data_IF_082107422504
#
_entry.id   IF_082107422504
#
_cell.length_a   1.000
_cell.length_b   1.000
_cell.length_c   1.000
_cell.angle_alpha   90.00
_cell.angle_beta   90.00
_cell.angle_gamma   90.00
#
_symmetry.space_group_name_H-M   'P 1'
#
loop_
_entity.id
_entity.type
_entity.pdbx_description
1 polymer ?
#
# COMPACT_ATOMS: atom_id res chain seq x y z
N UNK A 1 18.68 13.65 9.58
CA UNK A 1 18.64 12.07 9.74
C UNK A 1 17.03 11.84 10.66
N UNK A 2 16.82 10.46 10.90
CA UNK A 2 15.71 10.26 12.17
C UNK A 2 16.27 8.78 12.79
N UNK A 3 17.63 8.92 12.49
CA UNK A 3 18.15 7.71 13.99
C UNK A 3 17.99 8.95 15.77
N UNK A 4 17.87 9.37 15.36
CA UNK A 4 18.09 10.41 16.70
C UNK A 4 16.88 10.60 17.54
N UNK A 5 15.84 10.66 16.44
CA UNK A 5 14.45 10.70 17.25
C UNK A 5 13.78 10.05 18.25
N UNK A 6 12.91 10.04 19.29
CA UNK A 6 12.44 9.23 20.00
C UNK A 6 11.59 8.31 19.94
N UNK A 7 11.38 7.01 19.30
CA UNK A 7 10.86 5.99 18.89
C UNK A 7 9.78 6.37 18.44
N UNK A 8 8.49 7.00 18.92
CA UNK A 8 7.07 7.25 18.37
C UNK A 8 7.50 8.64 17.07
N UNK A 9 8.39 9.40 17.20
CA UNK A 9 8.43 10.24 16.49
C UNK A 9 9.54 10.12 15.13
N UNK A 10 10.44 8.87 15.29
CA UNK A 10 11.51 8.04 14.34
C UNK A 10 9.92 7.24 13.21
N UNK A 11 9.47 6.42 14.17
CA UNK A 11 8.19 5.68 13.44
C UNK A 11 7.00 6.48 12.25
N UNK A 12 7.11 7.94 12.85
CA UNK A 12 6.05 9.06 12.12
C UNK A 12 6.73 9.11 10.82
N UNK A 13 7.85 9.72 11.15
CA UNK A 13 9.09 10.39 10.39
C UNK A 13 9.02 9.14 9.02
N UNK A 14 9.49 8.23 9.24
CA UNK A 14 9.05 7.30 8.08
C UNK A 14 8.23 6.93 7.34
N UNK A 15 7.05 6.72 8.21
CA UNK A 15 5.78 6.38 7.82
C UNK A 15 5.03 7.45 6.77
N UNK A 16 5.40 8.84 7.28
CA UNK A 16 4.87 9.40 6.98
C UNK A 16 5.61 9.78 5.52
N UNK A 17 7.29 10.06 5.43
CA UNK A 17 7.79 10.24 4.19
C UNK A 17 7.24 8.84 3.39
N UNK A 18 7.08 7.81 3.17
CA UNK A 18 7.04 6.56 2.60
C UNK A 18 5.27 6.94 2.38
N UNK A 19 4.53 7.29 2.95
CA UNK A 19 2.86 7.53 2.62
C UNK A 19 2.91 8.92 1.71
N UNK A 20 3.69 10.20 1.68
CA UNK A 20 3.50 11.47 1.56
C UNK A 20 4.26 11.42 0.09
N UNK A 21 6.13 10.72 0.31
CA UNK A 21 6.73 11.23 -1.09
C UNK A 21 6.52 10.44 -1.84
N UNK A 22 6.42 9.28 -1.73
CA UNK A 22 6.38 8.09 -2.58
C UNK A 22 4.46 8.00 -2.76
N UNK A 23 4.37 8.57 -3.87
CA UNK A 23 2.64 9.01 -4.30
C UNK A 23 1.86 7.15 -4.63
N UNK A 24 1.20 7.03 -4.13
CA UNK A 24 0.06 5.88 -4.96
C UNK A 24 0.52 5.30 -6.25
N UNK A 25 0.43 4.78 -7.03
CA UNK A 25 0.77 4.27 -8.50
C UNK A 25 0.87 3.03 -8.30
N UNK A 26 1.23 1.92 -9.42
CA UNK A 26 1.73 0.53 -9.62
C UNK A 26 3.19 0.83 -10.37
N UNK A 27 4.28 0.22 -9.72
CA UNK A 27 5.00 -0.23 -10.28
C UNK A 27 5.27 -1.91 -11.34
N UNK A 28 6.31 -2.27 -11.84
CA UNK A 28 6.43 -2.94 -12.63
C UNK A 28 6.00 -4.53 -12.39
N UNK A 29 6.16 -4.88 -10.73
CA UNK A 29 6.05 -5.47 -10.09
C UNK A 29 5.54 -5.65 -8.38
N UNK A 30 5.68 -6.83 -7.85
CA UNK A 30 5.34 -6.38 -6.43
C UNK A 30 6.61 -7.39 -5.77
N UNK A 31 7.59 -7.66 -6.31
CA UNK A 31 9.16 -8.06 -5.49
C UNK A 31 10.40 -7.04 -5.88
N UNK A 32 9.88 -5.67 -5.99
CA UNK A 32 11.04 -4.81 -6.29
C UNK A 32 11.67 -4.90 -5.04
N UNK A 33 13.06 -4.22 -5.18
CA UNK A 33 13.78 -3.97 -3.84
C UNK A 33 13.88 -2.62 -3.82
N UNK A 34 13.43 -2.05 -2.39
CA UNK A 34 13.11 -0.99 -1.80
C UNK A 34 13.82 0.23 -2.27
N UNK A 35 15.24 0.46 -3.02
CA UNK A 35 16.22 1.08 -3.83
C UNK A 35 15.17 1.26 -5.04
N UNK A 36 14.86 0.48 -5.70
CA UNK A 36 13.77 0.55 -7.16
C UNK A 36 12.63 1.56 -6.28
N UNK A 37 12.01 1.37 -5.55
CA UNK A 37 10.64 1.66 -5.05
C UNK A 37 11.06 3.42 -5.16
N UNK A 38 12.01 3.60 -4.35
CA UNK A 38 12.28 4.86 -3.53
C UNK A 38 12.93 6.12 -4.91
N UNK A 39 13.59 5.24 -5.90
CA UNK A 39 14.02 5.63 -7.02
C UNK A 39 12.64 5.96 -8.17
N UNK A 40 11.36 5.35 -8.03
CA UNK A 40 10.45 5.48 -8.83
C UNK A 40 9.74 6.56 -8.39
N UNK A 41 9.21 6.74 -6.94
CA UNK A 41 8.55 7.76 -6.10
C UNK A 41 7.26 7.35 -6.45
N UNK A 42 6.69 6.10 -7.10
CA UNK A 42 5.32 5.73 -6.24
C UNK A 42 5.23 4.01 -5.80
N UNK A 43 4.22 3.73 -5.50
CA UNK A 43 4.30 2.49 -5.47
C UNK A 43 2.63 1.83 -4.94
N UNK A 44 2.87 0.70 -4.84
CA UNK A 44 1.22 0.34 -4.35
C UNK A 44 1.63 -0.53 -2.69
N UNK A 45 0.07 -1.04 -2.48
CA UNK A 45 0.60 -1.73 -0.97
C UNK A 45 2.10 -2.70 -0.57
N UNK A 46 2.35 -3.62 -1.50
CA UNK A 46 3.63 -3.78 -1.42
C UNK A 46 4.83 -3.82 -1.77
N UNK A 47 4.83 -3.14 -2.50
CA UNK A 47 6.17 -2.11 -2.85
C UNK A 47 6.24 -1.22 -2.11
N UNK A 48 5.73 0.13 -1.36
CA UNK A 48 5.43 0.61 -0.59
C UNK A 48 5.73 0.26 0.95
N UNK A 49 5.33 -1.28 1.26
CA UNK A 49 5.45 -2.08 1.85
C UNK A 49 6.99 -2.30 2.27
N UNK A 50 7.45 -2.71 0.97
CA UNK A 50 9.34 -3.15 1.03
C UNK A 50 9.69 -2.23 1.43
N UNK A 51 9.53 -0.59 0.82
CA UNK A 51 10.15 0.29 1.40
C UNK A 51 10.08 0.98 2.79
N UNK A 52 9.02 0.82 3.09
CA UNK A 52 8.93 1.46 4.44
C UNK A 52 9.37 -0.19 5.80
N UNK A 53 9.59 -0.93 5.52
CA UNK A 53 10.55 -2.46 6.10
C UNK A 53 11.63 -1.86 6.21
N UNK A 54 12.16 -1.38 4.78
CA UNK A 54 14.08 -1.09 4.62
C UNK A 54 13.89 0.01 5.57
N UNK A 55 13.28 1.20 5.46
CA UNK A 55 13.17 2.42 5.88
C UNK A 55 13.32 2.68 7.96
N UNK A 56 12.37 1.27 8.28
CA UNK A 56 12.30 1.66 9.60
C UNK A 56 13.26 0.05 10.14
N UNK A 57 13.93 -0.63 9.36
CA UNK A 57 15.08 -1.55 9.91
C UNK A 57 16.14 -0.47 9.72
N UNK A 58 16.52 0.27 8.66
CA UNK A 58 17.43 1.48 8.57
C UNK A 58 17.85 2.38 9.80
N UNK A 59 16.51 2.74 10.65
CA UNK A 59 16.73 3.71 11.45
C UNK A 59 16.84 2.85 13.17
N UNK A 60 16.69 1.09 12.55
CA UNK A 60 16.74 0.41 14.20
C UNK A 60 15.01 -0.07 14.84
N UNK A 61 14.58 0.33 13.89
CA UNK A 61 12.79 -0.22 14.49
C UNK A 61 12.50 -1.55 13.80
N UNK A 62 12.32 -2.78 14.93
CA UNK A 62 11.83 -3.74 14.34
C UNK A 62 10.32 -3.95 13.81
N UNK A 63 10.55 -4.76 12.80
CA UNK A 63 9.04 -5.02 11.86
C UNK A 63 9.21 -6.05 11.20
N UNK A 64 7.92 -6.13 10.72
CA UNK A 64 7.78 -7.33 9.79
C UNK A 64 6.47 -7.63 9.00
N UNK A 65 6.53 -8.48 8.12
CA UNK A 65 5.53 -8.02 6.94
C UNK A 65 4.46 -9.44 6.88
N UNK A 66 2.98 -8.30 6.74
CA UNK A 66 2.02 -9.26 6.87
C UNK A 66 1.07 -9.46 5.93
N UNK A 67 1.03 -10.82 4.74
CA UNK A 67 0.93 -11.17 3.80
C UNK A 67 -1.03 -11.48 3.74
N UNK A 68 -1.75 -11.03 2.50
CA UNK A 68 -2.51 -11.12 2.29
C UNK A 68 -3.55 -11.33 1.17
N UNK A 69 -4.87 -11.24 0.83
CA UNK A 69 -5.48 -11.02 -0.40
C UNK A 69 -6.43 -10.26 0.12
N UNK A 70 -6.58 -9.08 -1.43
CA UNK A 70 -7.81 -8.84 -0.86
C UNK A 70 -8.73 -9.11 -2.40
N UNK A 71 -9.90 -8.43 -2.59
CA UNK A 71 -11.02 -8.47 -3.33
C UNK A 71 -10.78 -8.10 -4.23
N UNK A 72 -11.36 -8.01 -5.56
CA UNK A 72 -10.92 -7.16 -6.75
C UNK A 72 -11.90 -5.68 -6.83
N UNK A 73 -12.85 -5.70 -6.13
CA UNK A 73 -13.70 -4.52 -5.92
C UNK A 73 -12.66 -3.34 -5.62
N UNK A 74 -12.04 -3.44 -4.68
CA UNK A 74 -11.42 -2.69 -3.84
C UNK A 74 -10.57 -1.94 -5.23
N UNK A 75 -10.07 -2.12 -6.45
CA UNK A 75 -9.63 -1.86 -7.27
C UNK A 75 -10.43 -1.31 -8.39
N UNK A 76 -11.35 -1.26 -8.08
CA UNK A 76 -12.76 -0.65 -9.17
C UNK A 76 -12.42 0.70 -9.09
N UNK A 77 -12.54 1.64 -10.27
CA UNK A 77 -12.16 2.55 -10.23
C UNK A 77 -10.44 3.36 -10.41
N UNK A 78 -9.77 2.97 -9.39
CA UNK A 78 -7.91 2.91 -9.51
C UNK A 78 -8.20 1.79 -11.03
N UNK A 79 -8.53 0.50 -11.01
CA UNK A 79 -8.91 0.29 -12.69
C UNK A 79 -9.80 0.28 -13.37
N UNK A 80 -9.90 0.56 -14.57
CA UNK A 80 -11.02 0.52 -15.41
C UNK A 80 -11.09 -0.28 -16.73
N UNK A 81 -11.87 -0.62 -17.37
CA UNK A 81 -12.11 -1.30 -18.82
C UNK A 81 -11.40 -2.50 -18.55
N UNK A 82 -11.01 -3.23 -19.89
CA UNK A 82 -10.35 -4.47 -19.89
C UNK A 82 -9.11 -4.65 -18.53
N UNK A 83 -8.44 -3.79 -18.55
CA UNK A 83 -7.52 -3.97 -17.53
C UNK A 83 -8.19 -4.59 -15.87
N UNK A 84 -9.64 -3.93 -16.08
CA UNK A 84 -10.23 -4.70 -14.52
C UNK A 84 -10.58 -5.89 -14.77
N UNK A 85 -11.26 -6.06 -16.11
CA UNK A 85 -11.89 -7.06 -16.43
C UNK A 85 -10.87 -8.41 -16.46
N UNK A 86 -9.72 -8.25 -16.61
CA UNK A 86 -8.47 -9.44 -16.80
C UNK A 86 -7.48 -9.24 -15.22
N UNK A 87 -8.17 -8.20 -14.25
CA UNK A 87 -7.60 -8.43 -13.10
C UNK A 87 -8.15 -10.15 -12.48
N UNK A 88 -7.19 -10.59 -11.65
CA UNK A 88 -6.95 -11.56 -10.66
C UNK A 88 -8.82 -11.25 -9.83
N UNK A 89 -9.40 -12.14 -9.15
CA UNK A 89 -10.36 -12.28 -8.19
C UNK A 89 -9.75 -11.44 -7.02
N UNK A 90 -8.80 -12.33 -6.21
CA UNK A 90 -8.38 -12.16 -5.40
C UNK A 90 -6.35 -11.63 -5.23
N UNK A 91 -6.20 -10.57 -4.67
CA UNK A 91 -5.07 -9.38 -5.29
C UNK A 91 -3.62 -10.22 -4.56
N UNK A 92 -2.90 -9.75 -4.46
CA UNK A 92 -1.91 -9.88 -3.02
C UNK A 92 -1.81 -8.88 -2.71
N UNK A 93 -1.91 -8.56 -1.21
CA UNK A 93 -1.80 -7.69 -0.10
C UNK A 93 -0.91 -7.71 0.96
N UNK A 94 -0.87 -6.53 1.38
CA UNK A 94 -0.06 -6.39 2.92
C UNK A 94 0.00 -4.91 3.33
N UNK A 95 0.58 -5.56 4.61
CA UNK A 95 0.81 -4.19 5.38
C UNK A 95 2.14 -4.87 6.06
N UNK A 96 2.99 -3.49 6.68
CA UNK A 96 3.81 -3.75 7.55
C UNK A 96 3.53 -3.44 9.53
N UNK A 97 3.72 -4.38 10.34
CA UNK A 97 3.50 -4.40 11.68
C UNK A 97 5.02 -3.72 11.69
N UNK A 98 4.94 -2.78 12.87
CA UNK A 98 5.72 -2.12 13.97
C UNK A 98 6.39 -2.77 15.48
N UNK A 99 7.22 -2.98 15.90
CA UNK A 99 7.01 -3.05 17.59
C UNK A 99 7.08 -1.88 18.48
N UNK A 100 6.18 -1.42 18.49
CA UNK A 100 6.08 -0.08 19.74
C UNK A 100 5.47 -0.36 20.78
N UNK A 101 6.04 0.44 21.96
CA UNK A 101 5.18 -0.22 23.66
C UNK A 101 5.00 -1.40 23.59
N UNK A 102 5.93 -2.40 23.49
CA UNK A 102 5.41 -3.55 23.61
C UNK A 102 4.87 -4.47 22.99
N UNK A 103 4.06 -3.97 21.79
CA UNK A 103 3.15 -4.48 21.16
C UNK A 103 2.94 -4.34 19.48
N UNK A 104 2.82 -5.09 18.62
CA UNK A 104 2.83 -5.40 17.22
C UNK A 104 1.59 -4.05 16.76
N UNK A 105 1.77 -3.26 15.88
CA UNK A 105 0.98 -2.28 15.36
C UNK A 105 1.41 -2.17 13.78
N UNK A 106 0.06 -2.12 13.30
CA UNK A 106 -0.32 -2.29 11.81
C UNK A 106 -0.50 -1.41 11.42
N UNK A 107 0.61 -0.88 10.29
CA UNK A 107 0.52 0.48 9.44
C UNK A 107 0.12 -0.12 8.08
N UNK A 108 -0.59 0.32 7.81
CA UNK A 108 -1.15 -0.19 6.20
C UNK A 108 -1.74 1.36 5.52
N UNK A 109 -2.41 2.39 6.19
CA UNK A 109 -2.51 3.83 6.19
C UNK A 109 -1.65 4.39 5.12
N UNK A 110 -0.24 4.20 5.24
CA UNK A 110 0.52 4.97 3.76
C UNK A 110 0.62 4.05 2.51
N UNK A 111 -0.37 3.40 2.25
CA UNK A 111 -0.81 3.03 0.96
C UNK A 111 -1.48 4.21 0.12
N UNK A 112 -1.97 5.07 0.39
CA UNK A 112 -2.80 6.22 0.01
C UNK A 112 -2.00 7.57 0.29
N UNK A 113 -1.10 8.74 -0.59
CA UNK A 113 -0.77 9.72 -0.43
C UNK A 113 -2.01 10.31 0.18
N UNK A 114 -1.60 11.84 0.74
CA UNK A 114 -2.87 12.88 1.51
C UNK A 114 -3.83 13.78 0.19
N UNK A 115 -2.42 13.84 -1.02
CA UNK A 115 -3.28 14.27 -2.12
C UNK A 115 -4.44 13.51 -3.18
N UNK A 116 -4.02 12.19 -3.53
CA UNK A 116 -4.64 11.10 -3.83
C UNK A 116 -5.80 11.13 -2.68
N UNK A 117 -5.79 10.72 -1.37
CA UNK A 117 -6.87 10.36 -0.17
C UNK A 117 -7.89 11.50 -0.25
N UNK A 118 -7.18 12.95 -0.48
CA UNK A 118 -8.19 13.93 -0.01
C UNK A 118 -9.33 14.39 -1.52
N UNK A 119 -8.44 13.90 -2.52
CA UNK A 119 -9.20 13.67 -3.82
C UNK A 119 -10.39 12.93 -3.89
N UNK A 120 -10.14 12.07 -3.48
CA UNK A 120 -11.52 10.85 -3.15
C UNK A 120 -12.19 10.93 -2.05
N UNK A 121 -12.07 11.73 -1.26
CA UNK A 121 -12.92 12.86 -0.22
C UNK A 121 -13.89 13.40 -0.94
N UNK A 122 -13.16 14.37 -1.57
CA UNK A 122 -13.91 15.22 -2.33
C UNK A 122 -14.72 14.94 -3.12
N UNK A 123 -14.12 14.05 -3.74
CA UNK A 123 -14.99 13.21 -5.07
C UNK A 123 -16.50 12.26 -4.54
N UNK A 124 -16.26 11.58 -3.30
CA UNK A 124 -17.42 11.10 -2.26
C UNK A 124 -17.40 11.14 -1.21
N UNK A 125 -17.77 12.41 -1.14
CA UNK A 125 -18.24 12.89 0.23
C UNK A 125 -19.26 12.56 1.12
N UNK A 126 -18.69 11.16 1.29
CA UNK A 126 -20.09 10.42 2.32
C UNK A 126 -19.11 9.86 3.49
N UNK A 127 -19.85 9.56 4.79
CA UNK A 127 -19.65 9.45 5.97
C UNK A 127 -19.87 8.10 6.41
N UNK A 128 -19.75 6.73 5.13
CA UNK A 128 -19.70 5.38 5.24
C UNK A 128 -19.07 4.23 4.34
N UNK A 129 -19.49 3.10 4.90
CA UNK A 129 -18.34 1.96 4.19
C UNK A 129 -18.24 2.61 2.72
N UNK A 130 -16.92 2.59 2.36
CA UNK A 130 -16.47 2.66 0.85
C UNK A 130 -15.86 1.52 0.48
N UNK A 131 -15.75 1.50 -0.68
CA UNK A 131 -15.05 0.20 -1.16
C UNK A 131 -14.74 0.37 -2.67
N UNK A 132 -13.42 0.91 -3.28
CA UNK A 132 -12.95 1.36 -4.95
C UNK A 132 -11.81 2.05 -4.26
N UNK A 133 -11.26 2.48 -5.84
CA UNK A 133 -10.21 3.33 -5.74
C UNK A 133 -8.73 3.08 -4.74
N UNK A 134 -8.86 1.84 -4.82
CA UNK A 134 -7.63 1.72 -4.06
C UNK A 134 -7.58 2.01 -2.40
N UNK A 135 -9.26 2.18 -1.70
CA UNK A 135 -9.53 2.06 -0.63
C UNK A 135 -10.80 1.10 -0.50
N UNK A 136 -10.90 0.57 1.08
CA UNK A 136 -11.75 0.09 1.67
C UNK A 136 -11.65 -0.18 3.42
N UNK A 137 -12.42 1.52 3.37
CA UNK A 137 -12.81 1.95 5.12
C UNK A 137 -13.98 1.90 5.56
N UNK A 138 -14.80 1.89 7.12
CA UNK A 138 -15.75 1.94 7.19
C UNK A 138 -16.28 3.11 7.01
N UNK A 139 -15.34 4.41 6.86
CA UNK A 139 -15.53 5.34 6.83
C UNK A 139 -14.07 6.57 5.66
N UNK A 140 -14.69 6.87 5.05
CA UNK A 140 -13.73 7.71 4.42
C UNK A 140 -13.40 9.07 4.44
N UNK A 141 -14.38 9.57 4.98
CA UNK A 141 -14.49 10.80 5.31
C UNK A 141 -13.10 11.09 6.52
N UNK A 142 -13.21 10.10 7.11
CA UNK A 142 -11.72 10.15 8.74
C UNK A 142 -11.37 8.59 8.74
N UNK A 143 -10.55 8.49 7.27
CA UNK A 143 -9.78 6.91 7.74
C UNK A 143 -8.55 7.14 8.40
N UNK A 144 -8.55 6.15 9.34
CA UNK A 144 -7.55 5.81 10.64
C UNK A 144 -6.11 5.93 9.74
N UNK A 145 -5.99 6.91 8.75
CA UNK A 145 -4.58 6.72 8.13
C UNK A 145 -3.24 7.66 8.75
N UNK A 146 -3.81 8.39 9.85
CA UNK A 146 -2.28 9.09 10.36
C UNK A 146 -1.86 8.02 11.87
N UNK A 147 -0.70 8.14 11.51
CA UNK A 147 0.55 7.30 12.48
C UNK A 147 0.27 8.51 14.01
N UNK A 148 -0.53 7.92 15.21
CA UNK A 148 -0.75 7.91 16.52
C UNK A 148 -0.47 6.97 17.53
N UNK A 149 0.21 6.37 17.00
CA UNK A 149 0.67 5.46 18.09
C UNK A 149 0.12 3.87 18.28
N UNK A 150 -0.98 3.54 17.27
CA UNK A 150 -1.84 3.19 17.06
C UNK A 150 -2.32 2.54 15.51
N UNK A 151 -2.86 1.40 15.41
CA UNK A 151 -2.79 0.87 13.63
C UNK A 151 -3.79 1.60 13.10
N UNK A 152 -3.01 1.27 11.84
CA UNK A 152 -3.60 2.32 10.75
C UNK A 152 -4.37 1.80 9.65
N UNK A 153 -5.29 1.86 9.07
CA UNK A 153 -5.92 1.12 8.16
C UNK A 153 -6.49 2.38 6.96
N UNK A 154 -6.43 1.55 5.39
CA UNK A 154 -6.91 1.94 4.50
C UNK A 154 -7.67 1.11 3.30
N UNK A 155 -7.72 -0.32 3.05
CA UNK A 155 -7.65 -1.42 2.52
C UNK A 155 -8.41 -2.49 3.83
N UNK A 156 -8.33 -2.35 5.19
CA UNK A 156 -8.78 -3.82 5.60
C UNK A 156 -9.63 -4.19 5.39
N UNK A 157 -11.03 -3.22 5.35
CA UNK A 157 -11.87 -3.77 4.85
C UNK A 157 -12.29 -4.73 3.61
N UNK A 158 -11.43 -4.79 2.86
CA UNK A 158 -11.41 -5.64 1.39
C UNK A 158 -10.60 -6.86 1.47
N UNK A 159 -10.28 -7.20 2.87
CA UNK A 159 -8.81 -8.44 3.26
C UNK A 159 -10.26 -9.53 2.86
N UNK A 160 -9.74 -10.48 2.62
CA UNK A 160 -10.16 -11.99 1.60
C UNK A 160 -9.29 -13.00 2.38
N UNK A 161 -8.16 -13.16 2.19
CA UNK A 161 -7.40 -14.23 2.87
C UNK A 161 -6.37 -13.97 3.87
N UNK A 162 -5.98 -14.37 4.53
CA UNK A 162 -4.52 -13.97 5.73
C UNK A 162 -3.56 -15.33 5.57
N UNK A 163 -2.72 -14.94 5.18
CA UNK A 163 -1.57 -15.68 5.20
C UNK A 163 -0.54 -15.72 6.31
N UNK A 164 -0.72 -14.44 7.31
CA UNK A 164 -0.30 -14.41 8.67
C UNK A 164 1.23 -13.81 8.74
N UNK A 165 2.04 -13.81 9.18
CA UNK A 165 3.23 -12.79 9.22
C UNK A 165 4.80 -13.46 8.86
N UNK A 166 5.35 -12.82 8.49
CA UNK A 166 6.53 -13.25 7.75
C UNK A 166 7.73 -12.25 7.95
N UNK A 167 9.23 -12.65 8.24
CA UNK A 167 10.06 -11.82 8.40
C UNK A 167 10.74 -10.92 6.97
N UNK A 168 10.53 -11.03 6.02
CA UNK A 168 10.56 -10.32 4.87
C UNK A 168 9.70 -10.05 3.70
N UNK A 169 9.46 -9.55 2.56
CA UNK A 169 8.60 -9.68 1.90
C UNK A 169 9.20 -10.63 0.94
N UNK A 170 10.52 -11.01 1.12
CA UNK A 170 11.27 -12.02 -0.01
C UNK A 170 10.70 -13.24 0.30
N UNK A 171 10.55 -13.46 1.43
CA UNK A 171 9.80 -14.70 2.10
C UNK A 171 8.38 -14.96 2.03
N UNK A 172 7.84 -14.10 2.05
CA UNK A 172 6.48 -13.97 1.21
C UNK A 172 6.13 -14.76 0.43
N UNK A 173 6.57 -13.81 -0.86
CA UNK A 173 6.91 -14.07 -2.25
C UNK A 173 7.42 -15.15 -2.13
N UNK A 174 8.55 -15.86 -2.17
CA UNK A 174 9.08 -17.20 -2.03
C UNK A 174 7.49 -18.30 -2.03
N UNK A 175 6.61 -17.73 -1.38
CA UNK A 175 5.97 -18.87 -0.57
C UNK A 175 4.50 -18.72 -1.59
N UNK A 176 4.21 -17.01 -1.74
CA UNK A 176 2.95 -17.12 -2.50
C UNK A 176 3.11 -16.39 -3.91
N UNK A 177 4.37 -16.08 -4.01
CA UNK A 177 4.06 -15.90 -5.75
C UNK A 177 4.13 -14.09 -5.80
N UNK A 178 3.57 -13.83 -7.42
CA UNK A 178 3.34 -12.18 -6.92
C UNK A 178 2.35 -12.72 -7.91
N UNK A 179 1.15 -11.21 -7.99
CA UNK A 179 -0.03 -10.97 -9.08
C UNK A 179 -0.07 -11.62 -10.23
N UNK A 180 1.00 -11.24 -10.97
CA UNK A 180 1.25 -11.47 -12.37
C UNK A 180 2.37 -12.09 -12.71
N UNK A 181 2.21 -13.29 -14.11
CA UNK A 181 3.96 -14.06 -14.45
C UNK A 181 3.71 -14.18 -15.58
N UNK A 182 4.50 -14.57 -16.42
CA UNK A 182 4.62 -14.70 -17.85
C UNK A 182 4.34 -13.55 -18.72
N UNK A 183 3.62 -13.81 -19.63
CA UNK A 183 2.81 -12.99 -21.04
C UNK A 183 2.57 -11.31 -20.27
N UNK A 184 1.39 -12.19 -19.44
CA UNK A 184 0.28 -11.51 -18.47
C UNK A 184 1.19 -10.14 -17.51
N UNK A 185 2.30 -10.08 -16.88
CA UNK A 185 2.93 -10.02 -16.53
C UNK A 185 3.85 -8.56 -17.43
N UNK A 186 4.28 -9.59 -18.44
CA UNK A 186 4.98 -8.22 -19.43
C UNK A 186 3.94 -7.81 -20.30
N UNK A 187 2.66 -7.48 -20.66
CA UNK A 187 1.40 -6.82 -20.93
C UNK A 187 1.10 -5.90 -19.96
N UNK A 188 1.32 -6.27 -18.41
CA UNK A 188 1.38 -5.28 -17.39
C UNK A 188 2.16 -4.29 -17.13
N UNK A 189 3.39 -4.75 -17.65
CA UNK A 189 4.53 -3.89 -17.22
C UNK A 189 4.59 -3.17 -18.14
N UNK A 190 4.27 -3.08 -19.90
CA UNK A 190 4.57 -2.05 -21.08
C UNK A 190 3.46 -1.94 -21.11
N UNK A 191 2.39 -1.52 -21.15
CA UNK A 191 1.01 -1.23 -21.15
C UNK A 191 0.40 -0.72 -19.99
N UNK A 192 0.10 -1.84 -19.06
CA UNK A 192 -1.65 -1.59 -18.81
C UNK A 192 -1.07 -1.28 -17.23
N UNK A 193 0.20 -1.34 -16.75
CA UNK A 193 0.57 -0.26 -15.59
C UNK A 193 0.58 1.36 -15.59
N UNK A 194 1.09 1.83 -16.93
CA UNK A 194 1.15 2.92 -17.32
C UNK A 194 -0.29 3.94 -17.37
N UNK A 195 -1.24 3.11 -17.62
CA UNK A 195 -2.77 3.78 -18.07
C UNK A 195 -3.36 3.49 -16.57
N UNK A 196 -2.95 2.61 -15.75
CA UNK A 196 -3.25 2.95 -14.39
C UNK A 196 -2.65 4.02 -13.69
N UNK A 197 -1.68 4.23 -13.83
CA UNK A 197 -0.74 5.14 -12.87
C UNK A 197 -1.49 6.17 -14.14
N UNK A 198 -1.55 6.37 -14.92
CA UNK A 198 -2.53 7.90 -15.57
C UNK A 198 -4.06 8.22 -15.11
N UNK A 199 -4.31 7.58 -14.88
CA UNK A 199 -5.53 7.23 -13.95
C UNK A 199 -5.13 7.73 -12.53
N UNK A 200 -4.48 7.03 -11.80
CA UNK A 200 -4.49 7.35 -10.62
C UNK A 200 -3.67 9.21 -10.74
N UNK A 201 -2.94 9.20 -11.38
CA UNK A 201 -2.79 11.00 -11.71
C UNK A 201 -4.16 11.91 -11.60
N UNK A 202 -4.55 11.80 -12.70
CA UNK A 202 -5.88 11.97 -12.70
C UNK A 202 -6.79 12.30 -11.82
N UNK A 203 -7.20 11.45 -10.88
CA UNK A 203 -7.88 11.34 -9.79
C UNK A 203 -7.28 12.13 -8.43
N UNK A 204 -5.68 12.23 -8.48
CA UNK A 204 -5.18 12.91 -7.48
C UNK A 204 -5.39 14.20 -8.51
N UNK A 205 -4.92 14.96 -9.05
CA UNK A 205 -5.65 16.30 -9.53
C UNK A 205 -6.63 16.93 -9.39
N UNK A 206 -7.48 15.84 -9.36
CA UNK A 206 -9.32 16.40 -9.03
C UNK A 206 -9.62 17.23 -7.37
#
# INVERSE_FOLDING_TARGET
>A
GWRPLPMYDRIGAVYDFVRNEIAFGYNAGDELPASAVLADGIGQCNTKGTLLMALLRAVGIACRFHGFTIDKPLQKGAITGLAYVLAPRRIIHSWVEVAFEGRWVNLEGFILDAPYLTSLQRRFPVRQRFCGYGAATPDLSAPGVEWRGQDTYIQKDGIADDFGVFDSPDEFYARHGSNLSGLKRWLFTQVIRHRMNAQVRRIRAE
#
